data_IF_855054230055
#
_entry.id   IF_855054230055
#
_cell.length_a   1.000
_cell.length_b   1.000
_cell.length_c   1.000
_cell.angle_alpha   90.00
_cell.angle_beta   90.00
_cell.angle_gamma   90.00
#
_symmetry.space_group_name_H-M   'P 1'
#
loop_
_entity.id
_entity.type
_entity.pdbx_description
1 polymer ?
#
# COMPACT_ATOMS: atom_id res chain seq x y z
N UNK A 1 23.90 -11.09 9.76
CA UNK A 1 23.31 -9.54 9.74
C UNK A 1 21.66 -9.29 10.28
N UNK A 2 21.23 -9.33 11.04
CA UNK A 2 19.85 -8.59 11.64
C UNK A 2 19.56 -7.70 10.67
N UNK A 3 19.37 -7.66 9.41
CA UNK A 3 19.21 -6.43 9.01
C UNK A 3 18.41 -5.27 9.50
N UNK A 4 18.61 -4.21 9.61
CA UNK A 4 17.87 -2.82 10.76
C UNK A 4 16.80 -2.51 9.95
N UNK A 5 15.46 -2.97 10.11
CA UNK A 5 14.59 -2.75 9.71
C UNK A 5 14.04 -1.07 10.03
N UNK A 6 15.00 -0.43 10.80
CA UNK A 6 14.56 0.98 11.81
C UNK A 6 15.34 1.52 10.40
N UNK A 7 16.74 1.31 10.22
CA UNK A 7 17.37 2.07 8.65
C UNK A 7 16.79 1.84 7.81
N UNK A 8 16.34 0.45 7.17
CA UNK A 8 15.26 0.78 6.21
C UNK A 8 14.52 1.61 6.19
N UNK A 9 13.52 1.78 7.16
CA UNK A 9 12.30 2.74 7.34
C UNK A 9 12.91 3.87 7.16
N UNK A 10 13.79 4.29 7.84
CA UNK A 10 14.18 5.40 7.56
C UNK A 10 15.00 6.18 6.14
N UNK A 11 15.38 5.25 5.66
CA UNK A 11 15.86 5.46 3.76
C UNK A 11 14.62 5.45 3.36
N UNK A 12 13.50 4.50 3.47
CA UNK A 12 12.50 4.57 2.67
C UNK A 12 11.69 5.81 3.06
N UNK A 13 11.08 6.35 4.04
CA UNK A 13 10.53 7.82 4.07
C UNK A 13 11.72 8.72 3.41
N UNK A 14 12.82 8.62 3.54
CA UNK A 14 13.08 9.90 2.46
C UNK A 14 12.75 9.41 0.81
N UNK A 15 13.04 8.20 0.76
CA UNK A 15 12.40 8.45 -0.71
C UNK A 15 11.49 8.11 -1.38
N UNK A 16 10.27 7.80 -0.15
CA UNK A 16 8.96 7.80 -0.56
C UNK A 16 8.19 10.22 -0.60
N UNK A 17 9.05 10.74 0.44
CA UNK A 17 9.22 11.68 0.19
C UNK A 17 9.52 12.71 -0.69
N UNK A 18 10.51 11.63 -1.28
CA UNK A 18 11.65 12.62 -2.31
C UNK A 18 10.47 12.68 -3.82
N UNK A 19 9.73 11.61 -4.23
CA UNK A 19 8.64 11.39 -4.89
C UNK A 19 7.70 12.41 -4.93
N UNK A 20 7.45 13.47 -4.13
CA UNK A 20 7.12 14.53 -4.63
C UNK A 20 7.61 15.79 -5.64
N UNK A 21 8.83 15.56 -5.97
CA UNK A 21 9.73 15.95 -7.08
C UNK A 21 9.68 15.20 -8.47
N UNK A 22 8.74 14.24 -8.59
CA UNK A 22 8.43 13.25 -9.44
C UNK A 22 7.48 14.04 -10.00
N UNK A 23 7.30 13.91 -11.34
CA UNK A 23 5.76 13.78 -12.21
C UNK A 23 5.62 13.00 -13.58
N UNK A 24 4.50 12.78 -14.10
CA UNK A 24 4.45 11.81 -15.20
C UNK A 24 3.82 13.14 -16.24
N UNK A 25 4.58 12.93 -17.08
CA UNK A 25 4.24 13.45 -18.83
C UNK A 25 3.93 12.30 -20.03
N UNK A 26 2.10 12.56 -20.49
CA UNK A 26 2.04 11.47 -21.13
C UNK A 26 2.17 12.11 -22.38
N UNK A 27 3.24 11.23 -23.42
CA UNK A 27 3.23 11.68 -24.72
C UNK A 27 2.40 10.40 -25.92
N UNK A 28 2.21 11.36 -26.96
CA UNK A 28 1.51 10.49 -27.96
C UNK A 28 2.51 9.95 -29.06
N UNK A 29 2.51 7.73 -28.64
CA UNK A 29 3.53 7.34 -29.35
C UNK A 29 3.72 7.74 -30.50
N UNK A 30 4.92 7.94 -30.90
CA UNK A 30 5.67 8.13 -31.92
C UNK A 30 5.67 6.86 -33.48
N UNK A 31 5.78 5.79 -32.96
CA UNK A 31 5.24 5.01 -34.10
C UNK A 31 3.77 4.21 -33.73
N UNK A 32 4.15 3.02 -34.59
CA UNK A 32 2.58 2.13 -34.32
C UNK A 32 2.76 1.54 -32.92
N UNK A 33 3.41 1.33 -32.41
CA UNK A 33 3.39 1.18 -30.79
C UNK A 33 3.73 2.17 -29.82
N UNK A 34 3.03 2.23 -28.44
CA UNK A 34 4.44 2.92 -27.77
C UNK A 34 5.36 2.33 -27.19
N UNK A 35 6.11 3.03 -26.55
CA UNK A 35 7.63 2.50 -25.60
C UNK A 35 7.28 1.89 -24.61
N UNK A 36 7.84 0.50 -24.67
CA UNK A 36 7.14 -0.11 -23.37
C UNK A 36 7.65 0.19 -21.95
N UNK A 37 8.77 0.83 -22.63
CA UNK A 37 9.89 1.17 -20.79
C UNK A 37 9.48 3.03 -21.17
N UNK A 38 9.19 3.53 -19.93
CA UNK A 38 9.27 5.27 -19.74
C UNK A 38 10.47 5.81 -19.79
N UNK A 39 10.36 6.88 -20.19
CA UNK A 39 12.06 7.00 -20.34
C UNK A 39 11.91 8.66 -19.29
N UNK A 40 12.75 8.79 -18.81
CA UNK A 40 13.33 9.88 -18.05
C UNK A 40 13.83 11.11 -18.11
N UNK A 41 13.57 12.51 -17.92
CA UNK A 41 14.20 13.46 -18.46
C UNK A 41 13.99 14.79 -17.09
N UNK A 42 14.56 15.53 -17.13
CA UNK A 42 14.35 16.47 -15.98
C UNK A 42 15.77 16.70 -14.88
N UNK A 43 15.54 16.88 -13.55
CA UNK A 43 16.82 16.68 -12.53
C UNK A 43 16.47 16.19 -11.22
N UNK A 44 17.26 16.30 -10.58
CA UNK A 44 17.26 15.61 -9.32
C UNK A 44 16.00 15.85 -8.03
N UNK A 45 15.99 17.28 -8.84
CA UNK A 45 14.59 17.66 -7.79
C UNK A 45 13.47 18.11 -8.68
N UNK A 46 13.22 17.53 -10.02
CA UNK A 46 12.07 17.51 -10.78
C UNK A 46 12.36 16.59 -11.92
N UNK A 47 11.88 15.36 -11.49
CA UNK A 47 12.17 14.22 -12.35
C UNK A 47 11.06 14.05 -13.42
N UNK A 48 10.66 13.82 -14.25
CA UNK A 48 9.42 13.66 -15.22
C UNK A 48 9.72 12.78 -15.72
N UNK A 49 8.67 11.53 -15.61
CA UNK A 49 8.66 10.37 -16.11
C UNK A 49 7.66 10.64 -17.66
N UNK A 50 7.73 10.24 -18.34
CA UNK A 50 7.52 10.41 -20.06
C UNK A 50 6.97 8.80 -20.26
N UNK A 51 5.64 9.05 -20.35
CA UNK A 51 5.13 7.12 -20.88
C UNK A 51 4.30 7.95 -22.30
N UNK A 52 4.13 7.03 -23.20
CA UNK A 52 3.82 6.91 -24.53
C UNK A 52 2.16 6.13 -24.18
N UNK A 53 1.29 6.96 -24.62
CA UNK A 53 0.47 6.12 -24.96
C UNK A 53 -0.17 6.14 -26.31
N UNK A 54 -0.91 5.06 -26.32
CA UNK A 54 -1.77 4.60 -28.56
C UNK A 54 -2.23 6.26 -28.53
N UNK A 55 -2.40 6.06 -29.96
CA UNK A 55 -3.23 7.41 -30.48
C UNK A 55 -4.91 7.67 -29.32
N UNK A 56 -5.31 6.20 -29.43
CA UNK A 56 -6.97 6.40 -29.10
C UNK A 56 -7.13 6.94 -27.73
N UNK A 57 -6.16 5.97 -26.64
CA UNK A 57 -6.06 6.56 -25.41
C UNK A 57 -5.48 7.74 -24.91
N UNK A 58 -4.22 8.79 -25.83
CA UNK A 58 -4.12 9.73 -25.91
C UNK A 58 -5.33 10.72 -26.33
N UNK A 59 -5.60 10.61 -27.05
CA UNK A 59 -7.06 11.38 -27.15
C UNK A 59 -7.95 11.30 -26.26
N UNK A 60 -7.94 10.76 -25.37
CA UNK A 60 -9.49 10.49 -24.46
C UNK A 60 -8.58 11.97 -22.87
N UNK A 61 -7.60 11.86 -23.35
CA UNK A 61 -7.31 12.93 -21.73
C UNK A 61 -8.05 13.82 -22.19
N UNK A 62 -7.83 14.54 -20.88
CA UNK A 62 -8.26 16.04 -20.48
C UNK A 62 -6.83 17.21 -21.69
N UNK A 63 -7.21 18.35 -22.75
CA UNK A 63 -6.52 18.83 -23.15
C UNK A 63 -4.60 19.37 -22.67
N UNK A 64 -4.87 19.97 -21.57
CA UNK A 64 -3.55 20.31 -20.74
C UNK A 64 -2.86 19.33 -20.56
N UNK A 65 -3.42 17.76 -20.64
CA UNK A 65 -2.10 17.11 -20.50
C UNK A 65 -1.71 16.70 -21.80
N UNK A 66 -2.70 16.54 -22.86
CA UNK A 66 -2.50 16.34 -24.44
C UNK A 66 -1.58 17.26 -25.16
N UNK A 67 -1.39 18.93 -24.78
CA UNK A 67 -0.28 19.70 -25.08
C UNK A 67 0.31 19.99 -24.35
N UNK A 68 0.37 19.11 -22.84
CA UNK A 68 2.01 19.12 -22.31
C UNK A 68 1.65 20.43 -21.23
N UNK A 69 0.62 21.47 -20.89
CA UNK A 69 0.67 22.23 -20.30
C UNK A 69 0.17 21.68 -18.98
N UNK A 70 -0.08 20.86 -18.64
CA UNK A 70 0.35 19.83 -16.86
C UNK A 70 0.61 18.86 -16.84
N UNK A 71 1.38 18.68 -15.39
CA UNK A 71 1.98 17.39 -15.70
C UNK A 71 1.07 16.57 -14.13
N UNK A 72 1.17 15.25 -14.76
CA UNK A 72 0.41 14.56 -13.47
C UNK A 72 1.79 14.84 -12.34
N UNK A 73 1.46 15.27 -10.57
CA UNK A 73 1.82 15.33 -9.75
C UNK A 73 2.05 14.09 -9.17
N UNK A 74 2.41 13.60 -8.49
CA UNK A 74 2.73 12.38 -7.59
C UNK A 74 2.30 12.91 -6.12
N UNK A 75 1.42 12.69 -5.54
CA UNK A 75 1.73 12.86 -3.80
C UNK A 75 1.76 11.37 -2.96
N UNK A 76 3.02 11.55 -2.70
CA UNK A 76 3.52 10.48 -1.86
C UNK A 76 3.03 10.47 -0.53
N UNK A 77 2.82 9.54 -0.05
CA UNK A 77 1.98 9.28 1.55
C UNK A 77 2.96 7.67 1.94
N UNK A 78 3.18 7.56 3.18
CA UNK A 78 3.71 6.07 3.53
C UNK A 78 3.21 6.06 4.98
N UNK A 79 2.59 5.41 4.86
CA UNK A 79 1.54 4.65 6.35
C UNK A 79 2.47 2.96 6.35
N UNK A 80 2.86 2.87 7.92
CA UNK A 80 3.73 2.03 8.65
C UNK A 80 3.11 1.12 9.79
N UNK A 81 3.32 0.15 10.13
CA UNK A 81 2.71 -0.72 10.97
C UNK A 81 4.31 -1.95 11.47
N UNK A 82 4.81 -1.93 12.42
CA UNK A 82 5.80 -2.95 13.28
C UNK A 82 5.11 -4.33 13.09
N UNK A 83 4.70 -4.98 13.25
CA UNK A 83 3.87 -6.39 13.74
C UNK A 83 4.64 -7.44 13.80
N UNK A 84 6.05 -7.70 14.53
CA UNK A 84 7.17 -8.71 14.91
C UNK A 84 6.95 -8.38 16.38
N UNK A 85 8.09 -9.16 16.58
CA UNK A 85 8.60 -9.43 18.10
C UNK A 85 9.05 -7.64 18.85
N UNK A 86 10.28 -7.58 17.53
CA UNK A 86 11.02 -6.18 17.71
C UNK A 86 9.88 -5.19 18.09
N UNK A 87 8.98 -5.39 16.90
CA UNK A 87 7.98 -3.83 17.21
C UNK A 87 7.62 -3.96 18.51
N UNK A 88 7.28 -4.95 19.34
CA UNK A 88 6.73 -4.82 20.67
C UNK A 88 7.92 -4.93 21.79
N UNK A 89 9.20 -4.97 21.42
CA UNK A 89 10.03 -4.46 22.20
C UNK A 89 10.54 -2.79 22.37
N UNK A 90 10.46 -2.70 20.83
CA UNK A 90 11.01 -1.05 20.60
C UNK A 90 9.57 -0.12 21.30
N UNK A 91 8.00 -0.75 21.34
CA UNK A 91 7.34 0.24 22.03
C UNK A 91 7.62 0.17 23.50
N UNK A 92 7.76 -0.87 23.79
CA UNK A 92 8.07 -0.87 25.18
C UNK A 92 9.27 -0.29 25.90
N UNK A 93 10.21 0.08 24.52
CA UNK A 93 11.15 0.57 25.12
C UNK A 93 10.75 2.18 24.54
N UNK A 94 10.28 2.58 24.61
CA UNK A 94 8.95 3.92 24.05
C UNK A 94 10.18 4.47 22.19
N UNK A 95 10.48 3.23 21.65
CA UNK A 95 11.40 3.96 20.47
C UNK A 95 10.30 3.48 18.98
N UNK A 96 9.05 4.15 19.21
CA UNK A 96 8.12 3.76 18.39
C UNK A 96 7.49 5.49 17.67
N UNK A 97 8.63 6.47 17.74
CA UNK A 97 8.34 8.00 17.35
C UNK A 97 8.40 7.93 16.14
N UNK A 98 9.32 7.24 15.05
CA UNK A 98 9.75 7.48 14.15
C UNK A 98 8.69 6.82 12.75
N UNK A 99 7.68 5.93 13.59
CA UNK A 99 6.88 5.43 13.23
C UNK A 99 5.33 6.11 12.60
N UNK A 100 5.36 6.54 14.29
CA UNK A 100 4.25 7.81 14.58
C UNK A 100 3.86 8.90 13.51
N UNK A 101 5.14 9.65 13.64
CA UNK A 101 5.59 10.99 12.60
C UNK A 101 5.69 10.94 11.36
N UNK A 102 5.84 9.77 10.84
CA UNK A 102 5.55 8.76 9.54
C UNK A 102 4.40 8.88 9.51
N UNK A 103 3.48 8.08 9.72
CA UNK A 103 2.02 7.92 9.62
C UNK A 103 1.40 9.22 10.02
N UNK A 104 1.64 9.78 11.24
CA UNK A 104 1.47 11.28 11.24
C UNK A 104 1.22 12.31 9.54
N UNK A 105 2.27 12.35 9.48
CA UNK A 105 2.76 13.31 8.28
C UNK A 105 1.98 12.74 7.20
N UNK A 106 2.03 11.64 7.00
CA UNK A 106 1.57 10.65 5.74
C UNK A 106 -0.28 11.32 5.63
N UNK A 107 -0.84 11.26 7.21
CA UNK A 107 -2.47 11.38 6.99
C UNK A 107 -2.23 12.79 6.87
N UNK A 108 -1.67 13.94 7.27
CA UNK A 108 -1.90 15.26 6.53
C UNK A 108 -2.53 15.70 5.39
N UNK A 109 -1.19 14.65 4.93
CA UNK A 109 -0.85 15.28 3.72
C UNK A 109 -2.26 14.37 2.39
N UNK A 110 -2.31 13.05 3.08
CA UNK A 110 -3.60 12.09 2.63
C UNK A 110 -4.89 12.99 2.96
N UNK A 111 -4.94 13.64 3.49
CA UNK A 111 -6.35 14.77 4.08
C UNK A 111 -6.68 15.76 2.80
N UNK A 112 -5.08 16.44 3.37
CA UNK A 112 -5.22 17.43 2.23
C UNK A 112 -5.23 17.20 0.81
N UNK A 113 -5.07 16.38 0.63
CA UNK A 113 -5.29 15.56 -1.09
C UNK A 113 -7.00 15.77 -1.38
N UNK A 114 -7.41 14.85 -0.10
CA UNK A 114 -9.06 14.48 -0.45
C UNK A 114 -9.17 15.57 -0.16
N UNK A 115 -9.14 16.75 0.50
CA UNK A 115 -9.98 18.33 0.54
C UNK A 115 -10.27 19.14 -0.75
N UNK A 116 -8.36 18.74 -1.48
CA UNK A 116 -8.86 19.23 -2.70
C UNK A 116 -9.04 18.11 -3.85
N UNK A 117 -9.28 17.25 -3.92
CA UNK A 117 -10.43 16.27 -4.78
C UNK A 117 -11.88 16.18 -4.55
N UNK A 118 -11.94 16.49 -3.17
CA UNK A 118 -13.30 16.71 -2.40
C UNK A 118 -13.77 18.30 -3.92
N UNK A 119 -13.48 18.87 -3.86
CA UNK A 119 -13.17 20.18 -4.06
C UNK A 119 -13.66 20.19 -5.75
N UNK A 120 -12.47 19.46 -6.20
CA UNK A 120 -12.65 19.23 -7.94
C UNK A 120 -13.60 17.87 -8.39
N UNK A 121 -14.53 17.19 -7.42
CA UNK A 121 -15.62 16.59 -7.35
C UNK A 121 -16.75 16.33 -6.81
N UNK A 122 -17.55 17.44 -6.11
CA UNK A 122 -18.38 17.82 -5.61
C UNK A 122 -18.94 16.80 -5.77
N UNK A 123 -19.78 15.87 -7.28
CA UNK A 123 -20.56 15.08 -7.44
C UNK A 123 -20.29 13.15 -7.37
N UNK A 124 -19.22 13.31 -6.75
CA UNK A 124 -18.70 11.88 -6.81
C UNK A 124 -19.39 11.34 -5.38
N UNK A 125 -19.98 10.19 -6.03
CA UNK A 125 -20.64 9.39 -5.06
C UNK A 125 -19.92 9.12 -3.71
N UNK A 126 -19.17 9.55 -2.80
CA UNK A 126 -18.07 9.15 -1.90
C UNK A 126 -18.57 7.77 -1.04
N UNK A 127 -19.90 7.58 -1.59
CA UNK A 127 -20.23 6.04 -0.87
C UNK A 127 -20.61 5.05 -2.28
N UNK A 128 -20.54 3.93 -2.16
CA UNK A 128 -20.66 2.97 -2.82
C UNK A 128 -21.68 1.97 -2.71
N UNK A 129 -22.28 2.36 -1.66
CA UNK A 129 -23.86 1.83 -1.20
C UNK A 129 -24.41 2.43 0.10
N UNK A 130 -25.28 2.37 0.17
CA UNK A 130 -26.31 2.89 1.94
C UNK A 130 -25.18 2.61 2.94
N UNK A 131 -24.88 1.29 2.81
CA UNK A 131 -24.01 0.78 4.31
C UNK A 131 -22.55 0.97 4.29
N UNK A 132 -21.83 1.43 3.12
CA UNK A 132 -20.28 1.77 3.26
C UNK A 132 -20.43 3.13 3.95
N UNK A 133 -19.42 3.09 4.60
CA UNK A 133 -19.10 4.79 5.38
C UNK A 133 -18.40 5.51 4.52
N UNK A 134 -18.92 7.18 4.38
CA UNK A 134 -18.55 7.86 3.34
C UNK A 134 -16.97 8.17 3.41
N UNK A 135 -16.27 8.91 2.55
CA UNK A 135 -14.59 9.04 2.52
C UNK A 135 -14.29 9.66 3.49
N UNK A 136 -15.01 10.78 4.14
CA UNK A 136 -14.86 11.66 5.26
C UNK A 136 -14.63 10.74 6.23
N UNK A 137 -15.68 10.18 6.56
CA UNK A 137 -15.75 9.08 7.64
C UNK A 137 -14.68 8.30 7.96
N UNK A 138 -13.94 7.56 6.61
CA UNK A 138 -13.21 6.68 6.58
C UNK A 138 -11.69 7.54 6.92
N UNK A 139 -12.04 8.78 6.32
CA UNK A 139 -10.85 9.51 6.96
C UNK A 139 -10.77 9.86 8.69
N UNK A 140 -11.69 10.17 9.15
CA UNK A 140 -11.78 10.95 10.62
C UNK A 140 -11.36 9.40 11.37
N UNK A 141 -11.91 8.03 10.92
CA UNK A 141 -11.42 6.96 11.45
C UNK A 141 -10.42 6.10 11.01
N UNK A 142 -9.10 6.92 10.33
CA UNK A 142 -8.16 7.19 10.09
C UNK A 142 -7.39 8.00 11.10
N UNK A 143 -7.89 8.95 11.18
CA UNK A 143 -7.16 9.99 12.28
C UNK A 143 -7.33 9.32 13.58
N UNK A 144 -8.71 9.05 14.11
CA UNK A 144 -8.83 8.18 15.40
C UNK A 144 -7.71 6.98 15.58
N UNK A 145 -8.00 6.54 14.76
CA UNK A 145 -6.59 5.23 14.42
C UNK A 145 -5.16 5.51 14.49
N UNK A 146 -4.85 6.41 14.19
CA UNK A 146 -3.43 7.15 14.52
C UNK A 146 -3.13 7.76 15.65
N UNK A 147 -4.61 8.21 16.25
CA UNK A 147 -4.00 9.36 17.34
C UNK A 147 -3.69 8.21 18.66
N UNK A 148 -4.61 7.07 18.25
CA UNK A 148 -4.48 6.15 19.81
C UNK A 148 -3.21 5.51 19.67
N UNK A 149 -2.52 5.72 18.86
CA UNK A 149 -0.71 5.15 18.95
C UNK A 149 -0.79 3.58 19.64
N UNK A 150 -2.17 2.96 19.21
CA UNK A 150 -2.22 1.49 19.85
C UNK A 150 -1.15 0.62 18.70
N UNK A 151 -0.80 -0.37 19.69
CA UNK A 151 0.23 -1.01 19.44
C UNK A 151 0.06 -2.20 17.74
N UNK A 152 0.72 -2.54 16.59
CA UNK A 152 0.44 -3.18 16.07
C UNK A 152 -1.24 -2.95 15.63
N UNK A 153 -1.32 -2.04 15.19
CA UNK A 153 -2.47 -1.36 15.11
C UNK A 153 -2.93 -1.02 13.28
N UNK A 154 -2.56 -2.54 12.86
CA UNK A 154 -2.82 -2.50 11.40
C UNK A 154 -4.13 -2.10 10.87
N UNK A 155 -5.18 -1.59 11.83
CA UNK A 155 -6.29 -0.72 11.14
C UNK A 155 -5.61 0.33 10.45
N UNK A 156 -4.65 0.95 11.09
CA UNK A 156 -3.80 1.85 10.02
C UNK A 156 -3.70 1.83 8.25
N UNK A 157 -3.17 0.43 8.44
CA UNK A 157 -2.82 -0.24 6.85
C UNK A 157 -4.18 -0.12 6.11
N UNK A 158 -5.18 -1.02 7.05
CA UNK A 158 -6.59 -1.48 6.57
C UNK A 158 -7.44 -0.09 5.66
N UNK A 159 -7.60 0.79 6.76
CA UNK A 159 -8.29 2.02 6.42
C UNK A 159 -7.50 2.86 5.29
N UNK A 160 -6.11 3.18 5.56
CA UNK A 160 -5.31 3.91 4.51
C UNK A 160 -5.36 3.36 3.25
N UNK A 161 -5.67 1.96 2.83
CA UNK A 161 -5.56 1.23 1.69
C UNK A 161 -6.80 1.23 1.08
N UNK A 162 -8.07 1.34 1.91
CA UNK A 162 -9.23 1.38 1.67
C UNK A 162 -9.65 2.96 0.56
N UNK A 163 -9.52 4.00 1.42
CA UNK A 163 -9.27 5.56 1.14
C UNK A 163 -8.66 5.78 -0.06
N UNK A 164 -7.29 4.69 -0.32
CA UNK A 164 -6.30 5.09 -1.25
C UNK A 164 -7.02 4.60 -2.47
N UNK A 165 -7.55 3.26 -2.39
CA UNK A 165 -8.77 2.75 -3.73
C UNK A 165 -9.52 3.30 -4.33
N UNK A 166 -10.41 4.10 -2.78
CA UNK A 166 -11.47 4.90 -3.21
C UNK A 166 -11.54 6.47 -3.59
N UNK A 167 -9.97 6.91 -4.02
CA UNK A 167 -9.57 7.74 -4.48
C UNK A 167 -8.67 7.62 -5.63
N UNK A 168 -8.98 6.15 -6.53
CA UNK A 168 -8.07 6.19 -7.23
C UNK A 168 -6.36 5.96 -7.37
N UNK A 169 -5.79 5.91 -5.93
CA UNK A 169 -4.72 6.17 -5.86
C UNK A 169 -4.18 4.80 -6.44
N UNK A 170 -2.69 4.95 -6.52
CA UNK A 170 -1.51 3.82 -6.95
C UNK A 170 -1.44 3.20 -5.41
N UNK A 171 -0.91 1.94 -5.24
CA UNK A 171 -0.25 1.59 -3.85
C UNK A 171 0.46 0.52 -4.27
N UNK A 172 1.38 0.40 -3.24
CA UNK A 172 2.70 -0.48 -3.21
C UNK A 172 2.63 -0.90 -1.96
N UNK A 173 2.52 -2.17 -1.38
CA UNK A 173 2.83 -2.99 0.37
C UNK A 173 4.00 -3.93 0.04
N UNK A 174 5.35 -3.34 0.75
CA UNK A 174 6.58 -3.95 0.69
C UNK A 174 6.90 -4.09 2.51
N UNK A 175 7.46 -5.37 2.95
CA UNK A 175 8.20 -5.22 4.08
C UNK A 175 9.26 -5.18 3.98
N UNK A 176 10.57 -5.72 5.18
CA UNK A 176 11.91 -6.21 4.76
C UNK A 176 12.67 -7.15 3.58
N UNK A 177 11.66 -7.91 3.71
CA UNK A 177 12.17 -9.26 2.45
C UNK A 177 10.91 -9.24 1.80
N UNK A 178 9.61 -8.31 1.36
CA UNK A 178 8.88 -8.41 0.40
C UNK A 178 8.14 -10.08 0.40
N UNK A 179 8.33 -10.71 1.20
CA UNK A 179 7.86 -11.79 0.99
C UNK A 179 6.92 -12.14 2.10
N UNK A 180 6.96 -12.54 3.41
CA UNK A 180 5.93 -13.27 4.51
C UNK A 180 4.97 -12.37 4.71
N UNK A 181 5.29 -11.18 5.70
CA UNK A 181 4.52 -9.84 5.61
C UNK A 181 3.85 -9.44 4.76
N UNK A 182 4.73 -8.98 3.89
CA UNK A 182 4.01 -9.01 2.57
C UNK A 182 2.87 -9.57 2.06
N UNK A 183 3.06 -11.13 1.91
CA UNK A 183 2.09 -11.99 1.62
C UNK A 183 0.54 -12.16 2.66
N UNK A 184 0.90 -11.55 3.92
CA UNK A 184 -0.41 -11.53 4.89
C UNK A 184 -0.99 -10.13 4.62
N UNK A 185 -0.37 -9.46 4.46
CA UNK A 185 -0.63 -8.36 3.95
C UNK A 185 -1.45 -8.17 2.63
N UNK A 186 -1.02 -8.56 1.66
CA UNK A 186 -1.63 -8.71 0.40
C UNK A 186 -2.68 -9.52 0.32
N UNK A 187 -2.65 -10.39 0.78
CA UNK A 187 -4.20 -11.45 0.73
C UNK A 187 -5.21 -11.20 1.47
N UNK A 188 -4.78 -10.13 2.86
CA UNK A 188 -5.71 -9.83 3.45
C UNK A 188 -6.76 -8.86 2.81
N UNK A 189 -6.03 -7.74 2.31
CA UNK A 189 -6.10 -6.40 0.97
C UNK A 189 -7.14 -7.20 0.35
N UNK A 190 -6.86 -8.10 -0.58
CA UNK A 190 -7.62 -9.33 -1.76
C UNK A 190 -8.97 -9.72 -0.96
N UNK A 191 -8.53 -10.33 -0.05
CA UNK A 191 -10.38 -10.63 0.69
C UNK A 191 -11.14 -9.67 1.43
N UNK A 192 -10.40 -8.45 1.67
CA UNK A 192 -11.51 -7.20 1.92
C UNK A 192 -11.99 -6.84 0.94
N UNK A 193 -11.20 -6.72 -0.33
CA UNK A 193 -11.86 -6.53 -1.81
C UNK A 193 -13.14 -7.53 -2.14
N UNK A 194 -12.94 -8.82 -1.66
CA UNK A 194 -13.78 -9.96 -2.40
C UNK A 194 -14.91 -9.86 -1.55
N UNK A 195 -14.99 -9.38 -0.08
CA UNK A 195 -16.08 -8.53 0.91
C UNK A 195 -16.84 -7.73 0.57
N UNK A 196 -16.11 -6.60 -0.10
CA UNK A 196 -16.59 -5.27 0.04
C UNK A 196 -16.76 -4.46 -1.42
N UNK A 197 -16.57 -5.37 -2.17
CA UNK A 197 -16.41 -5.25 -3.94
C UNK A 197 -17.18 -6.06 -4.43
N UNK A 198 -17.01 -7.68 -4.55
CA UNK A 198 -17.38 -8.56 -4.87
C UNK A 198 -18.58 -9.73 -4.18
N UNK A 199 -19.28 -9.08 -3.20
CA UNK A 199 -19.95 -10.01 -2.16
C UNK A 199 -19.87 -11.37 -1.84
N UNK A 200 -18.26 -11.38 -1.32
CA UNK A 200 -18.13 -12.24 -0.63
C UNK A 200 -18.74 -12.36 0.91
N UNK A 201 -19.58 -13.09 1.19
CA UNK A 201 -20.24 -13.42 2.50
C UNK A 201 -19.28 -13.33 3.45
N UNK A 202 -19.63 -13.11 4.47
CA UNK A 202 -18.39 -12.56 5.97
C UNK A 202 -18.47 -14.34 6.41
N UNK A 203 -19.31 -14.67 6.49
CA UNK A 203 -18.93 -16.28 7.10
C UNK A 203 -17.79 -17.12 6.00
N UNK A 204 -17.80 -17.04 4.77
CA UNK A 204 -16.56 -17.37 3.64
C UNK A 204 -15.25 -16.11 3.96
N UNK A 205 -15.19 -15.31 4.74
CA UNK A 205 -13.70 -14.40 4.91
C UNK A 205 -13.02 -15.27 5.64
N UNK A 206 -12.77 -15.86 6.25
CA UNK A 206 -11.61 -16.38 7.01
C UNK A 206 -11.01 -17.60 6.36
N UNK A 207 -12.02 -18.35 5.53
CA UNK A 207 -11.59 -19.63 4.72
C UNK A 207 -11.29 -19.09 3.47
N UNK A 208 -11.64 -18.04 2.99
CA UNK A 208 -11.11 -17.03 1.34
C UNK A 208 -9.44 -17.00 2.03
N UNK A 209 -9.14 -16.57 3.08
CA UNK A 209 -7.95 -15.98 3.67
C UNK A 209 -6.84 -16.75 3.86
N UNK A 210 -7.63 -18.18 4.58
CA UNK A 210 -6.37 -19.24 4.69
C UNK A 210 -6.17 -19.57 3.09
N UNK A 211 -7.49 -19.92 2.31
CA UNK A 211 -7.00 -20.70 0.75
C UNK A 211 -5.87 -19.77 0.21
N UNK A 212 -5.96 -18.78 0.05
CA UNK A 212 -4.98 -18.06 -0.22
C UNK A 212 -3.58 -17.59 0.36
N UNK A 213 -3.47 -18.28 1.55
CA UNK A 213 -2.37 -18.09 1.67
C UNK A 213 -1.87 -19.43 1.95
N UNK A 214 -2.25 -20.65 2.03
CA UNK A 214 -2.05 -21.89 1.82
C UNK A 214 -2.02 -22.24 0.27
N UNK A 215 -2.85 -21.82 -0.59
CA UNK A 215 -2.52 -22.46 -2.18
C UNK A 215 -2.43 -21.25 -3.10
N UNK A 216 -2.40 -20.08 -2.02
CA UNK A 216 -2.86 -18.88 -3.17
C UNK A 216 -1.27 -18.86 -3.56
N UNK A 217 -1.27 -17.65 -4.74
CA UNK A 217 0.21 -17.37 -5.60
C UNK A 217 1.42 -16.93 -4.98
N UNK A 218 1.23 -16.33 -3.49
CA UNK A 218 2.15 -15.66 -2.98
C UNK A 218 2.78 -17.02 -2.29
N UNK A 219 2.77 -18.49 -2.35
CA UNK A 219 3.32 -19.87 -2.31
C UNK A 219 4.66 -19.58 -2.96
N UNK A 220 4.48 -19.13 -4.28
CA UNK A 220 5.15 -19.14 -5.32
C UNK A 220 6.38 -18.02 -5.07
N UNK A 221 5.84 -17.05 -4.32
CA UNK A 221 7.05 -15.59 -3.61
C UNK A 221 7.93 -16.52 -2.96
N UNK A 222 7.18 -17.76 -1.71
CA UNK A 222 8.35 -17.78 -0.69
C UNK A 222 9.18 -19.19 -1.48
N UNK A 223 8.73 -19.77 -2.52
CA UNK A 223 9.56 -20.71 -3.38
C UNK A 223 10.33 -20.15 -4.05
N UNK A 224 10.18 -19.33 -4.73
CA UNK A 224 11.56 -18.16 -5.72
C UNK A 224 12.36 -17.75 -4.56
N UNK A 225 12.37 -17.59 -3.59
CA UNK A 225 13.15 -16.89 -2.54
C UNK A 225 13.89 -17.49 -1.47
N UNK A 226 13.05 -18.87 -1.07
CA UNK A 226 13.89 -19.66 0.17
C UNK A 226 13.32 -21.53 -0.34
N UNK A 227 13.34 -21.36 -2.12
CA UNK A 227 13.21 -22.81 -2.13
C UNK A 227 12.05 -23.59 -1.50
N UNK A 228 10.94 -22.98 -0.84
CA UNK A 228 10.24 -23.84 -0.03
C UNK A 228 8.78 -23.46 -0.14
N UNK A 229 8.24 -23.70 -0.64
CA UNK A 229 6.64 -23.24 -0.06
C UNK A 229 6.25 -23.49 1.75
N UNK A 230 6.86 -22.73 1.92
CA UNK A 230 6.69 -22.32 3.21
C UNK A 230 6.61 -20.58 3.93
N UNK A 231 6.11 -20.45 4.55
CA UNK A 231 6.68 -18.72 5.26
C UNK A 231 7.85 -18.98 6.29
N UNK A 232 8.48 -18.12 6.40
CA UNK A 232 9.65 -17.83 7.21
C UNK A 232 9.50 -17.51 8.38
N UNK A 233 8.06 -17.91 9.21
CA UNK A 233 7.46 -17.96 10.73
C UNK A 233 8.10 -18.95 11.71
N UNK A 234 8.91 -18.83 12.62
CA UNK A 234 8.68 -19.52 13.81
C UNK A 234 7.51 -19.32 14.35
N UNK A 235 7.52 -20.73 15.11
CA UNK A 235 5.80 -20.55 16.20
C UNK A 235 5.61 -19.41 16.99
N UNK A 236 6.59 -18.75 17.52
CA UNK A 236 6.99 -17.66 18.21
C UNK A 236 6.69 -16.39 17.59
N UNK A 237 7.06 -16.27 16.41
CA UNK A 237 6.67 -15.47 15.71
C UNK A 237 5.27 -15.35 15.36
N UNK A 238 4.76 -16.35 14.76
CA UNK A 238 3.37 -16.26 14.42
C UNK A 238 2.27 -16.18 15.86
N UNK A 239 2.84 -16.60 17.22
CA UNK A 239 1.78 -16.59 18.36
C UNK A 239 1.61 -14.68 18.87
N UNK A 240 2.63 -13.95 17.94
CA UNK A 240 2.79 -12.51 18.64
C UNK A 240 2.29 -11.70 17.29
N UNK A 241 1.52 -12.29 15.88
CA UNK A 241 1.55 -11.33 15.42
C UNK A 241 0.20 -11.30 15.13
N UNK A 242 -0.74 -10.09 14.95
CA UNK A 242 -2.10 -9.94 14.89
C UNK A 242 -2.75 -10.65 14.15
N UNK A 243 -4.20 -10.83 14.83
CA UNK A 243 -4.94 -12.76 14.42
C UNK A 243 -4.90 -12.64 13.07
N UNK A 244 -5.49 -10.94 11.78
CA UNK A 244 -5.77 -11.17 10.60
C UNK A 244 -4.30 -11.28 9.95
N UNK A 245 -3.12 -11.03 10.42
CA UNK A 245 -1.71 -11.51 9.88
C UNK A 245 -1.11 -13.09 10.03
N UNK A 246 -1.73 -14.10 10.98
CA UNK A 246 -1.16 -15.08 11.06
C UNK A 246 -1.35 -16.22 9.79
N UNK A 247 -0.03 -16.75 9.41
CA UNK A 247 -0.33 -17.62 8.18
C UNK A 247 -1.12 -18.65 8.97
N UNK A 248 -1.89 -20.05 8.23
CA UNK A 248 -2.47 -20.47 8.42
C UNK A 248 -1.53 -21.67 9.24
N UNK A 249 -2.01 -22.76 9.61
CA UNK A 249 -1.61 -23.82 10.05
C UNK A 249 -0.86 -24.71 9.28
N UNK A 250 0.37 -25.21 9.38
CA UNK A 250 0.89 -26.15 8.54
C UNK A 250 1.86 -25.61 7.13
N UNK A 251 1.45 -24.28 6.99
CA UNK A 251 1.95 -23.08 5.65
C UNK A 251 3.60 -22.70 6.49
N UNK A 252 3.76 -22.57 7.67
CA UNK A 252 4.93 -21.43 8.33
C UNK A 252 6.02 -22.88 9.06
N UNK A 253 7.45 -22.46 8.85
CA UNK A 253 8.25 -22.65 9.76
C UNK A 253 9.66 -22.40 9.39
N UNK A 254 10.39 -22.97 10.15
CA UNK A 254 12.05 -22.50 9.63
C UNK A 254 12.09 -23.69 8.45
N UNK A 255 11.92 -22.93 6.99
CA UNK A 255 12.66 -23.60 5.72
C UNK A 255 14.06 -24.66 6.17
N UNK A 256 14.04 -26.10 6.29
CA UNK A 256 15.61 -26.73 6.56
C UNK A 256 16.48 -26.04 5.75
N UNK A 257 17.30 -25.53 6.01
CA UNK A 257 18.53 -24.99 4.34
C UNK A 257 19.30 -25.81 5.43
#
# INVERSE_FOLDING_TARGET
>A
MIGDETGMLEDMWIGVRDCKNVSFKINRAKGDQPSPIPSISGSRTHLIVNIELEEKAFSELPEPLQTGRKLIKVVPVLFTVGINEQATIAERLGQVALQDAINDWSFKRFKAYFEQYRTMHPNTRTSKSSYSPSLSESLQKLEEIIQKKANKNIGILIQSEEICRRLDGGRLTCCKSGKDRTSMSVTLEQCLLLRNEHNLEKKYFERALETMRSEGPRRENTWKNANARCYAFNRMQVMVLPNLYKPPAGTYGSAQT
#
